data_IF_468142790423
#
_entry.id   IF_468142790423
#
_cell.length_a   1.000
_cell.length_b   1.000
_cell.length_c   1.000
_cell.angle_alpha   90.00
_cell.angle_beta   90.00
_cell.angle_gamma   90.00
#
_symmetry.space_group_name_H-M   'P 1'
#
loop_
_entity.id
_entity.type
_entity.pdbx_description
1 polymer ?
#
# COMPACT_ATOMS: atom_id res chain seq x y z
N UNK A 1 -9.22 -35.26 -11.67
CA UNK A 1 -8.27 -34.13 -13.18
C UNK A 1 -9.91 -34.55 -14.05
N UNK A 2 -10.58 -33.57 -14.00
CA UNK A 2 -11.38 -33.28 -15.08
C UNK A 2 -11.11 -33.73 -17.29
N UNK A 3 -11.48 -34.03 -17.81
CA UNK A 3 -11.02 -34.44 -19.02
C UNK A 3 -10.48 -32.98 -19.30
N UNK A 4 -11.68 -32.01 -19.32
CA UNK A 4 -11.45 -30.64 -20.09
C UNK A 4 -10.07 -30.02 -19.32
N UNK A 5 -9.85 -30.16 -18.13
CA UNK A 5 -8.27 -30.10 -17.33
C UNK A 5 -7.03 -30.69 -18.18
N UNK A 6 -7.46 -31.88 -18.27
CA UNK A 6 -6.39 -32.34 -18.95
C UNK A 6 -6.19 -32.42 -20.38
N UNK A 7 -7.12 -31.88 -21.45
CA UNK A 7 -6.77 -31.03 -22.34
C UNK A 7 -6.27 -30.14 -22.52
N UNK A 8 -6.56 -28.94 -21.76
CA UNK A 8 -5.99 -27.47 -21.64
C UNK A 8 -4.72 -27.41 -21.19
N UNK A 9 -4.38 -28.51 -20.56
CA UNK A 9 -2.57 -28.75 -19.90
C UNK A 9 -1.86 -29.67 -21.16
N UNK A 10 -2.64 -29.83 -22.16
CA UNK A 10 -1.69 -30.86 -23.16
C UNK A 10 -0.55 -29.97 -24.40
N UNK A 11 -0.06 -29.23 -23.78
CA UNK A 11 1.13 -28.44 -23.94
C UNK A 11 1.98 -28.88 -25.30
N UNK A 12 1.93 -29.99 -25.22
CA UNK A 12 2.51 -30.88 -26.40
C UNK A 12 2.01 -30.96 -27.67
N UNK A 13 0.60 -30.80 -27.82
CA UNK A 13 -0.62 -30.45 -28.88
C UNK A 13 -0.08 -29.38 -29.18
N UNK A 14 -0.06 -28.98 -30.94
CA UNK A 14 -0.27 -28.29 -32.06
C UNK A 14 -1.29 -27.76 -31.45
N UNK A 15 -0.92 -26.03 -31.61
CA UNK A 15 -2.33 -25.07 -31.14
C UNK A 15 -3.21 -25.07 -31.75
N UNK A 16 -3.62 -25.06 -33.20
CA UNK A 16 -5.02 -25.51 -34.26
C UNK A 16 -5.45 -26.61 -33.82
N UNK A 17 -4.83 -27.58 -33.50
CA UNK A 17 -5.12 -28.72 -33.04
C UNK A 17 -5.88 -28.72 -31.59
N UNK A 18 -5.11 -28.23 -30.67
CA UNK A 18 -5.49 -28.09 -29.54
C UNK A 18 -6.72 -27.27 -28.74
N UNK A 19 -6.88 -26.27 -30.17
CA UNK A 19 -8.34 -25.23 -30.02
C UNK A 19 -8.93 -26.32 -30.79
N UNK A 20 -8.71 -27.05 -31.20
CA UNK A 20 -10.28 -27.75 -32.06
C UNK A 20 -11.13 -29.32 -31.38
N UNK A 21 -9.56 -29.76 -30.05
CA UNK A 21 -10.17 -30.77 -29.62
C UNK A 21 -10.93 -30.02 -28.50
N UNK A 22 -10.04 -29.21 -27.57
CA UNK A 22 -10.99 -28.37 -26.46
C UNK A 22 -11.81 -27.43 -26.75
N UNK A 23 -12.40 -27.26 -27.77
CA UNK A 23 -13.68 -26.82 -28.67
C UNK A 23 -14.58 -27.46 -28.57
N UNK A 24 -14.57 -28.75 -29.13
CA UNK A 24 -15.08 -30.58 -29.21
C UNK A 24 -15.86 -30.55 -28.11
N UNK A 25 -14.89 -30.68 -27.04
CA UNK A 25 -15.23 -31.51 -25.80
C UNK A 25 -16.47 -30.30 -25.38
N UNK A 26 -16.10 -28.57 -25.01
CA UNK A 26 -17.33 -27.89 -24.88
C UNK A 26 -18.32 -27.96 -25.61
N UNK A 27 -18.61 -28.06 -26.68
CA UNK A 27 -19.38 -28.77 -27.78
C UNK A 27 -19.92 -30.03 -27.16
N UNK A 28 -19.90 -30.48 -26.67
CA UNK A 28 -20.24 -31.79 -25.90
C UNK A 28 -20.63 -32.26 -24.73
N UNK A 29 -20.55 -30.72 -24.01
CA UNK A 29 -21.12 -30.45 -22.59
C UNK A 29 -20.45 -30.56 -21.54
N UNK A 30 -19.15 -31.27 -22.25
CA UNK A 30 -17.63 -30.45 -21.44
C UNK A 30 -18.41 -29.42 -20.26
N UNK A 31 -18.44 -28.86 -19.27
CA UNK A 31 -18.39 -28.10 -18.35
C UNK A 31 -17.15 -26.87 -18.12
N UNK A 32 -16.89 -25.89 -18.60
CA UNK A 32 -15.90 -24.91 -18.03
C UNK A 32 -15.50 -24.68 -16.55
N UNK A 33 -16.84 -24.88 -15.38
CA UNK A 33 -16.37 -24.08 -14.71
C UNK A 33 -16.44 -25.53 -13.18
N UNK A 34 -16.38 -26.58 -14.47
CA UNK A 34 -15.94 -27.84 -13.08
C UNK A 34 -14.68 -27.62 -12.45
N UNK A 35 -14.50 -27.77 -11.11
CA UNK A 35 -12.87 -27.39 -10.50
C UNK A 35 -12.14 -28.82 -10.21
N UNK A 36 -11.09 -28.11 -10.82
CA UNK A 36 -10.27 -29.87 -10.38
C UNK A 36 -9.66 -29.58 -8.88
N UNK A 37 -9.17 -30.78 -8.59
CA UNK A 37 -8.89 -30.94 -7.12
C UNK A 37 -7.86 -29.50 -6.05
N UNK A 38 -7.86 -28.58 -6.61
CA UNK A 38 -6.73 -27.45 -6.54
C UNK A 38 -7.67 -26.30 -5.84
N UNK A 39 -9.25 -26.97 -6.54
CA UNK A 39 -10.13 -25.73 -6.96
C UNK A 39 -10.17 -24.90 -7.89
N UNK A 40 -9.37 -25.18 -9.41
CA UNK A 40 -9.39 -23.99 -10.08
C UNK A 40 -10.00 -25.04 -11.49
N UNK A 41 -10.96 -23.72 -11.70
CA UNK A 41 -11.63 -24.03 -13.65
C UNK A 41 -10.60 -23.91 -14.53
N UNK A 42 -10.81 -24.94 -15.45
CA UNK A 42 -9.97 -25.20 -16.49
C UNK A 42 -9.02 -24.02 -17.50
N UNK A 43 -9.73 -22.58 -17.10
CA UNK A 43 -9.16 -21.59 -17.08
C UNK A 43 -8.25 -20.87 -16.15
N UNK A 44 -8.71 -20.88 -15.39
CA UNK A 44 -8.15 -20.97 -14.00
C UNK A 44 -5.96 -21.79 -14.07
N UNK A 45 -6.55 -22.55 -14.33
CA UNK A 45 -5.65 -23.60 -14.40
C UNK A 45 -4.10 -23.64 -15.66
N UNK A 46 -4.97 -22.91 -16.59
CA UNK A 46 -4.22 -22.61 -17.70
C UNK A 46 -3.68 -21.67 -17.44
N UNK A 47 -3.70 -20.11 -17.03
CA UNK A 47 -3.58 -18.73 -16.89
C UNK A 47 -2.39 -19.85 -15.04
N UNK A 48 -2.51 -20.53 -14.55
CA UNK A 48 -1.85 -20.64 -13.32
C UNK A 48 -0.44 -21.11 -13.66
N UNK A 49 -0.60 -22.30 -14.99
CA UNK A 49 0.88 -22.97 -15.47
C UNK A 49 1.83 -22.06 -16.12
N UNK A 50 0.69 -20.51 -17.10
CA UNK A 50 1.62 -19.97 -17.77
C UNK A 50 2.32 -18.89 -16.85
N UNK A 51 2.00 -19.14 -15.74
CA UNK A 51 2.40 -18.10 -14.63
C UNK A 51 3.82 -18.64 -13.97
N UNK A 52 3.84 -19.83 -13.55
CA UNK A 52 4.91 -20.85 -12.94
C UNK A 52 6.15 -21.03 -13.79
N UNK A 53 6.11 -21.04 -14.83
CA UNK A 53 7.35 -20.85 -15.62
C UNK A 53 7.79 -19.73 -16.06
N UNK A 54 9.17 -19.60 -15.51
CA UNK A 54 9.75 -17.80 -15.87
C UNK A 54 10.51 -17.46 -16.94
N UNK A 55 10.40 -18.82 -17.89
CA UNK A 55 10.97 -18.76 -19.32
C UNK A 55 10.01 -20.07 -20.21
N UNK A 56 8.59 -19.65 -20.17
CA UNK A 56 7.84 -20.33 -21.00
C UNK A 56 8.35 -20.69 -22.15
N UNK A 57 8.29 -21.60 -22.58
CA UNK A 57 8.54 -21.98 -24.07
C UNK A 57 7.55 -21.53 -24.78
N UNK A 58 7.97 -21.49 -26.27
CA UNK A 58 7.79 -20.38 -27.25
C UNK A 58 5.98 -21.31 -27.71
N UNK A 59 6.35 -22.36 -28.16
CA UNK A 59 5.28 -23.49 -28.15
C UNK A 59 4.21 -23.83 -27.29
N UNK A 60 4.74 -24.11 -26.16
CA UNK A 60 3.68 -23.86 -24.70
C UNK A 60 2.85 -22.59 -24.86
N UNK A 61 3.11 -21.52 -24.72
CA UNK A 61 2.01 -20.19 -24.92
C UNK A 61 1.68 -20.05 -26.21
N UNK A 62 1.74 -20.67 -27.24
CA UNK A 62 0.64 -20.67 -28.43
C UNK A 62 0.37 -21.64 -28.09
N UNK A 63 0.13 -23.11 -27.49
CA UNK A 63 -0.83 -23.98 -26.79
C UNK A 63 -1.68 -23.01 -25.82
N UNK A 64 -0.94 -22.38 -25.02
CA UNK A 64 -2.14 -22.33 -23.75
C UNK A 64 -3.03 -20.62 -24.32
N UNK A 65 -2.37 -20.20 -25.25
CA UNK A 65 -3.10 -19.26 -25.80
C UNK A 65 -3.98 -19.92 -26.95
N UNK A 66 -4.12 -20.72 -27.62
CA UNK A 66 -5.26 -21.74 -27.96
C UNK A 66 -6.33 -22.29 -27.38
N UNK A 67 -6.50 -22.73 -25.89
CA UNK A 67 -6.41 -23.35 -24.97
C UNK A 67 -7.68 -21.69 -24.26
N UNK A 68 -6.93 -20.87 -23.93
CA UNK A 68 -8.06 -19.56 -23.60
C UNK A 68 -8.75 -19.09 -24.08
N UNK A 69 -8.30 -19.33 -25.76
CA UNK A 69 -9.57 -18.49 -26.42
C UNK A 69 -10.25 -19.44 -27.14
N UNK A 70 -10.16 -20.98 -26.45
CA UNK A 70 -11.37 -22.08 -26.52
C UNK A 70 -12.31 -21.58 -26.18
N UNK A 71 -11.66 -21.47 -24.25
CA UNK A 71 -12.47 -21.95 -23.47
C UNK A 71 -13.41 -20.24 -23.45
N UNK A 72 -12.51 -19.15 -23.44
CA UNK A 72 -13.36 -17.45 -23.46
C UNK A 72 -14.48 -17.33 -24.52
N UNK A 73 -14.30 -18.69 -25.68
CA UNK A 73 -15.50 -18.50 -26.49
C UNK A 73 -16.74 -19.47 -26.35
N UNK A 74 -16.47 -20.31 -25.16
CA UNK A 74 -17.31 -20.89 -24.72
C UNK A 74 -18.70 -20.20 -23.62
N UNK A 75 -20.10 -20.28 -24.54
CA UNK A 75 -20.89 -19.79 -23.35
C UNK A 75 -20.93 -19.72 -22.12
N UNK A 76 -20.97 -21.08 -21.84
CA UNK A 76 -20.68 -21.35 -20.46
C UNK A 76 -19.67 -21.00 -19.67
N UNK A 77 -18.77 -20.37 -19.89
CA UNK A 77 -17.40 -19.97 -19.36
C UNK A 77 -18.02 -18.48 -18.82
N UNK A 78 -17.99 -18.77 -17.43
CA UNK A 78 -18.20 -17.38 -16.47
C UNK A 78 -17.36 -16.67 -16.63
N UNK A 79 -17.20 -15.59 -17.20
CA UNK A 79 -16.05 -14.39 -17.16
C UNK A 79 -16.88 -13.40 -15.65
N UNK A 80 -16.43 -13.39 -14.70
CA UNK A 80 -16.59 -12.39 -13.95
C UNK A 80 -15.32 -11.10 -13.86
N UNK A 81 -15.65 -10.63 -12.66
CA UNK A 81 -14.14 -9.50 -12.33
C UNK A 81 -12.58 -9.94 -12.67
N UNK A 82 -13.00 -11.03 -11.39
CA UNK A 82 -11.35 -12.13 -11.28
C UNK A 82 -10.81 -12.61 -12.43
N UNK A 83 -11.80 -12.98 -13.42
CA UNK A 83 -11.39 -13.96 -14.50
C UNK A 83 -10.98 -13.22 -15.10
N UNK A 84 -11.58 -11.97 -15.61
CA UNK A 84 -11.15 -10.66 -16.72
C UNK A 84 -10.20 -9.52 -16.46
N UNK A 85 -9.68 -9.86 -15.12
CA UNK A 85 -8.32 -9.66 -14.55
C UNK A 85 -7.44 -10.25 -14.63
N UNK A 86 -7.69 -11.58 -14.53
CA UNK A 86 -6.29 -12.31 -14.35
C UNK A 86 -6.19 -12.78 -16.42
N UNK A 87 -7.28 -12.96 -17.07
CA UNK A 87 -7.01 -12.76 -18.07
C UNK A 87 -6.37 -11.57 -18.85
N UNK A 88 -6.83 -10.79 -18.39
CA UNK A 88 -5.89 -9.26 -19.05
C UNK A 88 -4.20 -9.19 -18.42
N UNK A 89 -4.10 -9.72 -17.29
CA UNK A 89 -2.57 -9.63 -16.33
C UNK A 89 -2.04 -10.51 -17.54
N UNK A 90 -2.06 -11.84 -17.31
CA UNK A 90 -1.88 -12.98 -18.66
C UNK A 90 -1.78 -12.46 -19.93
N UNK A 91 -2.92 -11.89 -20.61
CA UNK A 91 -2.64 -10.87 -21.96
C UNK A 91 -1.31 -10.35 -21.89
N UNK A 92 -0.78 -8.90 -21.09
CA UNK A 92 0.01 -8.33 -20.83
C UNK A 92 1.34 -9.05 -20.97
N UNK A 93 1.46 -9.96 -20.09
CA UNK A 93 2.78 -11.08 -19.85
C UNK A 93 3.31 -11.86 -20.51
N UNK A 94 2.51 -12.30 -21.37
CA UNK A 94 2.58 -13.50 -21.94
C UNK A 94 2.49 -13.25 -23.49
N UNK A 95 1.28 -12.61 -23.94
CA UNK A 95 0.67 -12.46 -25.32
C UNK A 95 1.63 -11.63 -26.46
N UNK A 96 2.05 -11.61 -27.47
CA UNK A 96 2.23 -10.42 -28.12
C UNK A 96 1.76 -9.88 -28.17
N UNK A 97 1.30 -8.91 -28.62
CA UNK A 97 0.74 -7.64 -29.56
C UNK A 97 -0.14 -8.12 -30.34
N UNK A 98 0.23 -9.12 -31.35
CA UNK A 98 -1.07 -9.35 -32.44
C UNK A 98 -2.16 -10.46 -31.90
N UNK A 99 -1.56 -11.30 -30.85
CA UNK A 99 -2.80 -11.72 -30.23
C UNK A 99 -3.30 -11.36 -29.21
N UNK A 100 -3.25 -10.48 -28.66
CA UNK A 100 -3.94 -9.85 -27.61
C UNK A 100 -5.02 -9.04 -28.25
N UNK A 101 -5.07 -8.53 -29.03
CA UNK A 101 -6.02 -7.77 -29.90
C UNK A 101 -7.55 -8.83 -30.38
N UNK A 102 -6.94 -9.56 -30.38
CA UNK A 102 -7.76 -11.03 -30.76
C UNK A 102 -8.59 -11.34 -29.69
N UNK A 103 -8.04 -11.25 -28.50
CA UNK A 103 -8.35 -12.28 -27.27
C UNK A 103 -8.96 -10.78 -26.65
N UNK A 104 -8.96 -9.54 -26.90
CA UNK A 104 -9.24 -8.24 -25.99
C UNK A 104 -10.97 -8.31 -27.47
N UNK A 105 -10.94 -8.11 -28.00
CA UNK A 105 -12.37 -8.38 -28.91
C UNK A 105 -13.16 -9.27 -28.46
N UNK A 106 -12.36 -10.50 -28.13
CA UNK A 106 -13.82 -11.44 -27.74
C UNK A 106 -14.06 -11.64 -26.26
N UNK A 107 -13.20 -10.51 -25.49
CA UNK A 107 -13.66 -10.49 -24.62
C UNK A 107 -14.79 -9.29 -24.17
N UNK A 108 -14.37 -7.94 -25.14
CA UNK A 108 -15.39 -7.32 -25.13
C UNK A 108 -16.83 -7.91 -25.93
N UNK A 109 -17.14 -8.72 -26.77
CA UNK A 109 -17.68 -9.54 -27.12
C UNK A 109 -18.71 -10.25 -26.04
N UNK A 110 -17.63 -10.70 -24.91
CA UNK A 110 -18.38 -11.57 -24.02
C UNK A 110 -18.57 -10.24 -22.95
N UNK A 111 -17.84 -10.03 -22.18
CA UNK A 111 -18.55 -8.88 -20.96
C UNK A 111 -18.65 -7.78 -21.42
N UNK A 112 -18.85 -7.32 -22.08
CA UNK A 112 -19.04 -5.87 -23.21
C UNK A 112 -17.44 -4.97 -22.79
N UNK A 113 -17.34 -3.85 -23.53
CA UNK A 113 -16.40 -2.91 -23.94
C UNK A 113 -16.23 -2.07 -22.95
N UNK A 114 -17.18 -1.53 -21.57
CA UNK A 114 -16.36 -0.46 -21.50
C UNK A 114 -15.65 -1.61 -20.04
N UNK A 115 -16.13 -3.02 -19.82
CA UNK A 115 -15.41 -3.84 -19.03
C UNK A 115 -14.16 -4.29 -19.11
N UNK A 116 -14.04 -4.74 -20.40
CA UNK A 116 -12.82 -4.75 -20.96
C UNK A 116 -11.72 -3.88 -20.83
N UNK A 117 -12.10 -2.65 -21.32
CA UNK A 117 -11.71 -1.13 -21.48
C UNK A 117 -10.86 -1.36 -20.18
N UNK A 118 -11.75 -1.00 -19.12
CA UNK A 118 -11.09 -0.53 -17.61
C UNK A 118 -10.05 -1.82 -16.99
N UNK A 119 -10.48 -2.89 -17.40
CA UNK A 119 -9.69 -4.01 -17.09
C UNK A 119 -8.28 -3.96 -17.93
N UNK A 120 -8.18 -3.85 -19.14
CA UNK A 120 -6.91 -3.55 -19.77
C UNK A 120 -6.13 -2.35 -19.65
N UNK A 121 -7.10 -1.07 -19.10
CA UNK A 121 -6.46 0.24 -18.76
C UNK A 121 -6.24 -0.01 -17.26
N UNK A 122 -5.93 -0.81 -16.65
CA UNK A 122 -5.67 -1.31 -15.12
C UNK A 122 -3.90 -2.31 -15.62
N UNK A 123 -4.18 -3.28 -16.63
CA UNK A 123 -3.13 -4.07 -16.53
C UNK A 123 -1.96 -3.43 -17.33
N UNK A 124 -2.31 -1.95 -18.25
CA UNK A 124 -1.65 -0.90 -18.90
C UNK A 124 -1.11 -0.21 -18.33
N UNK A 125 -1.89 0.35 -16.57
CA UNK A 125 -1.66 0.86 -16.10
C UNK A 125 -0.43 0.83 -15.02
N UNK A 126 -0.86 -0.47 -14.58
CA UNK A 126 0.60 -1.18 -13.42
C UNK A 126 1.84 -1.35 -14.74
N UNK A 127 1.48 -1.58 -16.02
CA UNK A 127 2.99 -1.77 -16.99
C UNK A 127 3.67 -0.35 -17.15
N UNK A 128 3.26 0.64 -17.09
CA UNK A 128 3.37 2.37 -16.94
C UNK A 128 3.99 2.63 -15.57
N UNK A 129 3.72 1.87 -14.35
CA UNK A 129 4.30 2.40 -13.19
C UNK A 129 5.73 1.48 -13.06
N UNK A 130 5.43 0.10 -13.11
CA UNK A 130 6.83 -0.78 -13.60
C UNK A 130 7.63 -0.08 -14.63
N UNK A 131 7.73 0.34 -15.57
CA UNK A 131 8.22 0.69 -16.24
C UNK A 131 9.01 1.78 -16.09
N UNK A 132 8.17 2.56 -15.29
CA UNK A 132 8.98 4.47 -15.29
C UNK A 132 9.82 3.62 -13.95
N UNK A 133 9.21 3.31 -13.16
CA UNK A 133 10.43 2.97 -11.84
C UNK A 133 11.60 1.77 -12.20
N UNK A 134 11.35 0.81 -12.50
CA UNK A 134 12.72 -0.25 -12.97
C UNK A 134 13.51 0.31 -14.19
N UNK A 135 12.56 0.49 -15.24
CA UNK A 135 13.38 0.30 -16.68
C UNK A 135 13.89 1.60 -17.24
N UNK A 136 12.74 2.75 -17.05
CA UNK A 136 12.96 3.76 -17.27
C UNK A 136 13.74 4.68 -15.95
N UNK A 137 13.94 4.39 -15.01
CA UNK A 137 14.18 4.99 -13.89
C UNK A 137 13.85 6.66 -13.65
N UNK A 138 12.76 7.19 -13.96
CA UNK A 138 11.68 8.12 -14.39
C UNK A 138 10.96 8.41 -13.40
N UNK A 139 10.48 9.71 -13.47
CA UNK A 139 9.31 10.23 -12.50
C UNK A 139 7.98 10.13 -13.24
N UNK A 140 6.95 9.74 -12.41
CA UNK A 140 5.81 9.70 -13.21
C UNK A 140 4.96 11.09 -13.61
N UNK A 141 4.14 10.65 -14.22
CA UNK A 141 3.89 11.82 -15.41
C UNK A 141 1.92 11.98 -14.47
N UNK A 142 1.67 13.40 -14.07
CA UNK A 142 0.01 12.98 -13.78
C UNK A 142 -1.03 13.17 -14.80
N UNK A 143 -0.78 13.95 -16.16
CA UNK A 143 -1.51 13.47 -17.30
C UNK A 143 -1.51 12.47 -17.94
N UNK A 144 -0.53 11.30 -17.56
CA UNK A 144 -0.58 9.71 -18.46
C UNK A 144 -1.68 9.16 -17.11
N UNK A 145 -1.25 9.40 -15.67
CA UNK A 145 -1.68 8.83 -15.09
C UNK A 145 -3.51 8.90 -15.28
N UNK A 146 -4.01 10.46 -15.24
CA UNK A 146 -5.13 10.90 -15.73
C UNK A 146 -5.76 9.99 -17.00
N UNK A 147 -5.15 9.93 -17.81
CA UNK A 147 -5.33 9.00 -19.21
C UNK A 147 -5.59 7.75 -18.80
N UNK A 148 -5.28 7.03 -17.95
CA UNK A 148 -5.49 5.69 -17.36
C UNK A 148 -7.07 6.07 -16.52
N UNK A 149 -6.69 6.38 -15.35
CA UNK A 149 -8.00 6.42 -14.96
C UNK A 149 -9.03 6.69 -15.54
N UNK A 150 -9.16 7.67 -16.63
CA UNK A 150 -10.20 8.32 -17.66
C UNK A 150 -10.57 7.12 -18.59
N UNK A 151 -9.56 6.45 -18.78
CA UNK A 151 -9.85 5.02 -19.59
C UNK A 151 -10.60 3.74 -18.74
N UNK A 152 -10.72 4.17 -17.34
CA UNK A 152 -11.85 2.97 -16.51
C UNK A 152 -10.51 2.60 -15.86
N UNK A 153 -9.12 2.60 -15.73
CA UNK A 153 -7.78 1.95 -15.30
C UNK A 153 -8.68 2.23 -13.37
N UNK A 154 -8.21 0.58 -12.39
CA UNK A 154 -8.55 0.85 -11.29
C UNK A 154 -7.59 0.61 -10.56
N UNK A 155 -7.08 1.43 -9.05
CA UNK A 155 -5.82 1.17 -8.75
C UNK A 155 -5.67 0.26 -7.79
N UNK A 156 -6.86 -0.40 -6.82
CA UNK A 156 -7.05 -1.33 -6.74
C UNK A 156 -6.26 -2.69 -6.89
N UNK A 157 -6.40 -2.97 -8.25
CA UNK A 157 -5.50 -4.42 -8.81
C UNK A 157 -4.03 -4.23 -8.48
N UNK A 158 -3.78 -5.86 -8.17
CA UNK A 158 -2.41 -5.63 -7.33
C UNK A 158 -2.20 -6.96 -8.51
N UNK A 159 -0.65 -6.84 -8.83
CA UNK A 159 -0.05 -7.74 -9.51
C UNK A 159 1.11 -8.11 -8.29
N UNK A 160 1.19 -9.70 -8.05
CA UNK A 160 2.24 -10.20 -7.37
C UNK A 160 2.02 -9.63 -5.61
N UNK A 161 1.28 -8.54 -5.14
CA UNK A 161 0.56 -8.01 -4.25
C UNK A 161 1.03 -6.85 -4.04
N UNK A 162 1.58 -6.23 -5.16
CA UNK A 162 1.38 -4.67 -5.78
C UNK A 162 0.66 -4.21 -6.49
N UNK A 163 -0.09 -3.25 -5.90
CA UNK A 163 -1.00 -2.36 -6.27
C UNK A 163 -0.70 -1.41 -7.21
N UNK A 164 -1.65 -0.48 -7.76
CA UNK A 164 -0.78 0.78 -8.32
C UNK A 164 -0.39 1.95 -7.31
N UNK A 165 -0.99 2.12 -6.45
CA UNK A 165 -0.70 2.96 -5.55
C UNK A 165 0.61 2.47 -4.51
N UNK A 166 0.90 0.94 -4.71
CA UNK A 166 2.39 0.78 -4.60
C UNK A 166 3.25 0.86 -4.97
N UNK A 167 3.45 0.39 -6.18
CA UNK A 167 4.01 0.96 -7.44
C UNK A 167 4.57 2.73 -7.72
N UNK A 168 3.44 3.41 -7.16
CA UNK A 168 3.75 4.66 -7.53
C UNK A 168 4.64 5.39 -6.14
N UNK A 169 4.54 4.78 -4.69
CA UNK A 169 5.15 4.84 -3.74
C UNK A 169 6.26 4.06 -3.74
N UNK A 170 6.94 3.42 -4.12
CA UNK A 170 7.96 2.75 -5.09
C UNK A 170 9.05 3.38 -6.05
N UNK A 171 8.32 4.38 -6.51
CA UNK A 171 8.76 4.73 -7.58
C UNK A 171 10.15 6.53 -7.06
N UNK A 172 10.94 6.12 -6.55
CA UNK A 172 12.01 7.58 -5.79
C UNK A 172 12.07 8.38 -6.80
N UNK A 173 11.89 8.94 -8.42
CA UNK A 173 12.02 9.84 -9.48
C UNK A 173 10.99 10.93 -9.06
N UNK A 174 9.46 10.35 -8.61
CA UNK A 174 8.73 11.76 -9.28
C UNK A 174 9.17 12.61 -8.11
N UNK A 175 8.88 14.02 -8.72
CA UNK A 175 8.03 15.21 -7.94
C UNK A 175 7.36 15.06 -7.08
N UNK A 176 7.59 15.95 -5.83
CA UNK A 176 6.28 16.48 -4.75
C UNK A 176 5.48 16.64 -6.21
N UNK A 177 5.31 17.79 -6.90
CA UNK A 177 4.26 18.42 -7.46
C UNK A 177 3.01 17.47 -8.43
N UNK A 178 4.06 16.93 -9.09
CA UNK A 178 3.37 14.99 -9.74
C UNK A 178 2.98 14.50 -8.64
N UNK A 179 3.32 14.16 -8.05
CA UNK A 179 2.98 13.45 -6.90
C UNK A 179 1.42 13.91 -6.27
N UNK A 180 1.74 15.05 -5.34
CA UNK A 180 0.32 15.85 -4.96
C UNK A 180 -1.16 15.17 -6.13
N UNK A 181 -0.53 15.57 -7.43
CA UNK A 181 -2.08 15.48 -8.59
C UNK A 181 -1.96 14.03 -8.64
N UNK A 182 -1.23 13.15 -8.66
CA UNK A 182 -1.22 11.45 -8.92
C UNK A 182 -1.85 11.30 -7.67
N UNK A 183 -1.62 11.43 -6.35
CA UNK A 183 -2.12 10.76 -5.19
C UNK A 183 -3.70 11.01 -4.73
N UNK A 184 -3.69 12.52 -5.81
CA UNK A 184 -6.02 12.31 -4.75
C UNK A 184 -6.37 12.17 -6.03
N UNK A 185 -5.86 12.01 -7.89
CA UNK A 185 -6.55 11.13 -8.60
C UNK A 185 -6.66 9.75 -8.47
N UNK A 186 -5.63 9.04 -7.76
CA UNK A 186 -5.39 7.51 -7.48
C UNK A 186 -6.89 7.49 -6.13
N UNK A 187 -6.55 8.36 -5.15
CA UNK A 187 -7.43 7.85 -3.92
C UNK A 187 -8.91 8.86 -3.85
N UNK A 188 -9.53 9.60 -4.85
CA UNK A 188 -10.73 9.83 -5.58
C UNK A 188 -11.51 8.88 -6.62
N UNK A 189 -10.02 8.15 -7.11
CA UNK A 189 -11.04 6.89 -7.85
C UNK A 189 -11.63 5.52 -6.94
N UNK A 190 -10.27 5.40 -5.82
CA UNK A 190 -10.33 3.94 -4.80
C UNK A 190 -9.74 4.66 -3.96
N UNK A 191 -10.16 4.98 -2.83
CA UNK A 191 -9.25 5.37 -1.23
C UNK A 191 -8.98 3.96 -0.58
N UNK A 192 -9.56 2.72 -1.20
CA UNK A 192 -9.23 1.76 -0.58
C UNK A 192 -8.03 0.80 -0.51
N UNK A 193 -7.67 1.48 -1.44
CA UNK A 193 -6.37 1.23 -2.24
C UNK A 193 -4.77 1.57 -0.87
N UNK A 194 -4.93 2.46 -0.44
CA UNK A 194 -4.44 2.95 0.92
C UNK A 194 -4.20 1.96 1.99
N UNK A 195 -5.62 1.23 1.86
CA UNK A 195 -4.67 -0.37 2.96
C UNK A 195 -4.73 -1.64 2.64
N UNK A 196 -4.53 -1.54 1.11
CA UNK A 196 -4.19 -2.61 0.53
C UNK A 196 -2.47 -3.21 1.20
N UNK A 197 -2.63 -4.18 1.50
CA UNK A 197 -0.91 -4.52 1.99
C UNK A 197 -0.40 -5.63 0.91
N UNK A 198 0.94 -5.57 0.96
CA UNK A 198 1.16 -6.38 0.03
C UNK A 198 1.88 -7.85 1.19
N UNK A 199 2.82 -8.58 -0.09
CA UNK A 199 3.06 -9.73 0.38
C UNK A 199 3.70 -9.64 2.14
N UNK A 200 4.78 -8.55 2.21
CA UNK A 200 5.38 -8.23 3.38
C UNK A 200 3.86 -7.54 4.66
N UNK A 201 3.25 -7.90 4.57
CA UNK A 201 2.12 -6.66 4.99
C UNK A 201 2.06 -5.31 5.51
N UNK A 202 2.58 -4.80 4.57
CA UNK A 202 3.30 -3.22 4.61
C UNK A 202 2.39 -2.88 3.79
N UNK A 203 1.73 -1.47 3.63
CA UNK A 203 0.99 -0.44 3.29
C UNK A 203 1.56 0.25 2.29
N UNK A 204 1.11 0.98 1.40
CA UNK A 204 1.85 2.10 0.30
C UNK A 204 2.29 2.90 1.69
N UNK A 205 1.82 3.71 2.74
CA UNK A 205 2.09 4.61 3.37
C UNK A 205 3.41 4.14 4.49
N UNK A 206 3.43 2.55 4.74
CA UNK A 206 4.45 2.59 5.29
C UNK A 206 5.71 2.27 4.52
N UNK A 207 5.55 1.87 3.23
CA UNK A 207 6.46 1.80 1.90
C UNK A 207 6.99 3.68 1.84
N UNK A 208 6.29 4.11 1.74
CA UNK A 208 6.07 5.89 1.61
C UNK A 208 7.04 6.74 2.62
N UNK A 209 6.74 6.00 4.03
CA UNK A 209 7.85 6.26 4.91
C UNK A 209 9.09 5.86 5.36
N UNK A 210 9.10 4.57 4.61
CA UNK A 210 10.41 3.88 4.24
C UNK A 210 10.93 4.85 3.10
N UNK A 211 11.48 5.60 2.56
CA UNK A 211 11.78 6.51 1.30
C UNK A 211 13.01 6.19 1.49
N UNK A 212 13.95 6.40 2.46
CA UNK A 212 15.45 5.93 2.54
C UNK A 212 15.66 4.92 2.18
N UNK A 213 15.10 4.00 2.79
CA UNK A 213 15.38 2.29 2.03
C UNK A 213 15.19 2.22 0.61
N UNK A 214 14.01 2.72 -0.54
CA UNK A 214 13.66 2.80 -1.55
C UNK A 214 14.73 3.02 -2.12
N UNK A 215 15.51 4.39 -1.52
CA UNK A 215 16.21 5.53 -2.51
C UNK A 215 17.25 4.46 -2.97
N UNK A 216 18.21 3.74 -1.29
CA UNK A 216 19.52 2.90 -1.44
C UNK A 216 18.89 1.87 -2.25
N UNK A 217 17.85 1.30 -2.24
CA UNK A 217 17.74 0.18 -3.39
C UNK A 217 17.84 0.55 -4.74
N UNK A 218 17.66 1.58 -5.31
CA UNK A 218 17.31 2.52 -6.71
C UNK A 218 18.68 3.42 -7.14
N UNK A 219 20.12 3.39 -5.71
CA UNK A 219 21.21 4.08 -5.46
C UNK A 219 20.96 5.48 -6.24
N UNK A 220 19.44 5.80 -5.07
CA UNK A 220 19.38 7.45 -5.68
C UNK A 220 19.22 8.26 -4.51
N UNK A 221 19.14 9.28 -4.14
CA UNK A 221 18.92 10.67 -3.39
C UNK A 221 17.98 9.93 -2.42
N UNK A 222 17.52 10.00 -1.60
CA UNK A 222 16.31 9.94 -0.65
C UNK A 222 15.40 11.33 -0.78
N UNK A 223 14.30 10.60 -1.05
CA UNK A 223 13.16 11.40 -2.04
C UNK A 223 12.03 11.26 -1.06
N UNK A 224 11.41 12.18 -0.76
CA UNK A 224 10.11 11.42 0.10
C UNK A 224 8.78 12.88 -0.22
N UNK A 225 8.52 12.74 -1.61
CA UNK A 225 8.07 13.06 -3.02
C UNK A 225 6.52 12.31 -2.28
N UNK A 226 6.88 11.23 -2.32
CA UNK A 226 5.34 10.10 -2.12
C UNK A 226 4.69 10.19 -0.94
N UNK A 227 5.32 10.38 0.24
CA UNK A 227 5.18 10.59 1.66
C UNK A 227 3.96 11.72 2.04
N UNK A 228 5.14 12.54 1.83
CA UNK A 228 4.70 14.03 1.55
C UNK A 228 3.45 14.84 0.59
N UNK A 229 3.07 13.64 -0.79
CA UNK A 229 1.64 14.03 -1.27
C UNK A 229 0.87 12.84 -0.54
N UNK A 230 0.88 11.70 -0.20
CA UNK A 230 -0.16 10.58 -0.14
C UNK A 230 -0.66 10.96 1.90
N UNK A 231 -0.21 10.80 2.47
CA UNK A 231 -0.61 11.40 3.35
C UNK A 231 -1.80 12.13 3.40
N UNK A 232 -1.34 13.65 3.17
CA UNK A 232 -2.37 14.85 2.97
C UNK A 232 -3.43 14.40 2.33
N UNK A 233 -3.78 13.99 0.94
CA UNK A 233 -4.67 13.50 0.28
C UNK A 233 -5.03 12.34 1.10
N UNK A 234 -4.85 11.55 1.40
CA UNK A 234 -5.24 10.76 2.27
C UNK A 234 -6.38 10.90 3.77
N UNK A 235 -5.87 12.11 4.50
CA UNK A 235 -6.41 12.90 5.59
C UNK A 235 -7.61 13.45 4.95
N UNK A 236 -7.81 14.26 3.97
CA UNK A 236 -8.09 14.91 2.87
C UNK A 236 -9.30 14.22 2.53
N UNK A 237 -9.06 13.08 2.07
CA UNK A 237 -10.05 12.29 0.95
C UNK A 237 -10.71 11.05 1.69
N UNK A 238 -9.93 10.73 2.58
CA UNK A 238 -10.39 9.06 3.79
C UNK A 238 -10.24 9.23 4.90
N UNK A 239 -10.28 10.32 5.97
CA UNK A 239 -9.76 10.22 6.78
C UNK A 239 -10.04 8.87 7.38
N UNK A 240 -11.05 8.09 7.62
CA UNK A 240 -11.54 7.25 8.71
C UNK A 240 -10.83 6.05 7.85
N UNK A 241 -10.03 5.83 7.04
CA UNK A 241 -9.28 4.84 6.39
C UNK A 241 -7.80 5.24 6.83
N UNK A 242 -7.48 6.37 7.26
CA UNK A 242 -6.30 6.71 8.44
C UNK A 242 -5.74 5.58 9.33
N UNK A 243 -6.89 4.81 10.08
CA UNK A 243 -6.07 3.46 11.26
C UNK A 243 -5.73 2.27 10.59
N UNK A 244 -6.57 2.40 9.17
CA UNK A 244 -5.92 0.80 8.27
C UNK A 244 -4.82 1.07 6.98
N UNK A 245 -4.57 2.11 7.56
CA UNK A 245 -3.38 2.57 5.92
C UNK A 245 -1.89 3.32 6.70
N UNK A 246 -2.08 3.28 8.06
CA UNK A 246 -0.91 3.22 8.98
C UNK A 246 -0.50 4.26 9.24
N UNK A 247 -1.22 5.24 9.12
CA UNK A 247 -0.98 6.99 9.23
C UNK A 247 -0.61 7.22 10.42
N UNK A 248 0.52 7.99 10.84
CA UNK A 248 1.24 8.15 12.01
C UNK A 248 2.45 9.43 11.92
N UNK A 249 2.48 10.06 12.73
CA UNK A 249 3.71 10.58 13.09
C UNK A 249 4.67 9.96 13.14
N UNK A 250 5.92 10.69 12.39
CA UNK A 250 7.02 9.88 11.60
C UNK A 250 8.67 10.67 12.57
N UNK A 251 9.72 9.60 13.11
CA UNK A 251 10.35 10.56 13.67
C UNK A 251 11.48 11.48 13.44
N UNK A 252 11.85 12.57 14.16
CA UNK A 252 12.56 13.18 13.26
C UNK A 252 14.05 12.61 13.36
N UNK A 253 14.69 12.84 11.75
CA UNK A 253 16.26 12.57 11.86
C UNK A 253 17.00 13.66 12.64
N UNK A 254 18.04 13.21 13.11
CA UNK A 254 18.66 14.01 13.73
C UNK A 254 19.51 15.22 13.04
N UNK A 255 19.76 15.15 11.71
CA UNK A 255 19.97 16.59 10.94
C UNK A 255 18.67 17.32 10.62
N UNK A 256 17.50 17.34 11.02
CA UNK A 256 16.10 18.00 10.95
C UNK A 256 16.47 19.43 11.44
N UNK A 257 15.76 20.21 10.67
CA UNK A 257 15.75 21.86 11.24
C UNK A 257 14.62 22.62 10.54
N UNK A 258 14.44 23.63 11.57
CA UNK A 258 13.40 24.43 11.48
C UNK A 258 13.22 25.19 9.75
N UNK A 259 12.22 25.34 9.18
CA UNK A 259 12.18 25.87 7.87
C UNK A 259 12.09 27.19 8.02
N UNK A 260 12.66 28.01 7.21
CA UNK A 260 12.55 29.65 7.33
C UNK A 260 10.90 29.75 6.75
N UNK A 261 10.52 29.22 5.68
CA UNK A 261 9.48 29.26 5.04
C UNK A 261 7.91 28.89 6.20
N UNK A 262 7.38 30.03 6.28
CA UNK A 262 5.98 29.66 6.98
C UNK A 262 4.64 30.16 6.18
N UNK A 263 3.91 29.47 5.66
CA UNK A 263 2.83 29.52 5.26
C UNK A 263 2.00 30.35 6.03
N UNK A 264 1.19 31.14 5.43
CA UNK A 264 0.46 32.09 5.74
C UNK A 264 -1.16 31.38 6.57
N UNK A 265 -1.25 29.73 6.45
CA UNK A 265 -2.12 29.18 7.43
C UNK A 265 -2.12 29.33 8.55
N UNK A 266 -3.24 29.65 9.33
CA UNK A 266 -3.00 29.59 10.98
C UNK A 266 -3.33 27.81 11.18
N UNK A 267 -2.26 27.85 12.23
CA UNK A 267 -2.30 26.45 13.04
C UNK A 267 -3.07 26.31 14.26
N UNK A 268 -3.87 24.88 14.47
CA UNK A 268 -4.61 25.04 15.44
C UNK A 268 -4.00 24.98 16.96
N UNK A 269 -2.52 24.87 16.75
CA UNK A 269 -1.86 24.47 18.09
C UNK A 269 -0.08 25.82 17.89
N UNK A 270 0.32 25.69 18.74
CA UNK A 270 0.99 26.51 19.06
C UNK A 270 2.66 25.68 20.12
N UNK A 271 3.80 26.80 19.84
CA UNK A 271 4.90 26.10 20.33
C UNK A 271 4.63 25.71 22.06
N UNK A 272 4.74 24.79 22.80
CA UNK A 272 4.35 24.79 24.37
C UNK A 272 3.11 24.15 24.58
N UNK A 273 2.12 24.00 23.65
CA UNK A 273 0.50 23.29 23.78
C UNK A 273 1.22 22.16 23.75
N UNK A 274 0.01 21.57 24.46
CA UNK A 274 0.32 19.84 24.94
C UNK A 274 -0.55 19.61 23.99
N UNK A 275 -0.06 18.10 23.50
CA UNK A 275 -1.09 17.48 22.55
C UNK A 275 -0.50 15.86 22.57
N UNK A 276 -1.54 15.44 21.93
CA UNK A 276 -1.34 13.97 22.02
C UNK A 276 -0.94 13.68 20.27
N UNK A 277 -0.49 12.81 19.88
CA UNK A 277 0.53 12.54 18.65
C UNK A 277 -0.17 10.64 18.32
N UNK A 278 -0.13 10.63 16.95
CA UNK A 278 -0.36 9.26 16.99
C UNK A 278 0.58 8.65 16.18
N UNK A 279 1.51 7.70 17.29
CA UNK A 279 2.86 6.77 16.90
C UNK A 279 2.67 6.05 16.64
N UNK A 280 4.01 5.16 16.01
CA UNK A 280 4.02 3.81 15.99
C UNK A 280 4.34 3.11 16.61
N UNK A 281 3.39 2.01 17.19
CA UNK A 281 3.75 1.13 18.88
C UNK A 281 4.67 -0.13 18.49
N UNK A 282 5.20 -0.81 19.17
CA UNK A 282 5.49 -2.39 19.07
C UNK A 282 4.60 -3.15 18.61
N UNK A 283 4.96 -3.84 17.50
CA UNK A 283 4.05 -4.76 16.81
C UNK A 283 3.45 -4.41 15.66
N UNK A 284 3.63 -3.08 15.28
CA UNK A 284 3.45 -2.32 13.67
C UNK A 284 1.75 -1.95 14.26
N UNK A 285 1.45 -2.05 15.11
CA UNK A 285 -0.49 -0.64 15.70
C UNK A 285 0.18 0.66 16.20
N UNK A 286 -0.54 1.13 15.90
CA UNK A 286 -0.55 2.74 16.35
C UNK A 286 -0.56 3.25 17.65
N UNK A 287 -0.48 4.08 18.06
CA UNK A 287 -1.03 4.03 19.46
C UNK A 287 -1.30 6.04 19.65
N UNK A 288 -1.33 6.57 20.80
CA UNK A 288 -1.69 7.64 21.01
C UNK A 288 -0.91 8.27 22.16
N UNK A 289 0.60 8.64 21.86
CA UNK A 289 1.40 9.08 22.87
C UNK A 289 1.69 11.20 22.98
N UNK A 290 1.16 11.15 24.35
CA UNK A 290 1.50 12.31 25.10
C UNK A 290 3.12 13.20 24.15
N UNK A 291 2.95 14.46 24.23
CA UNK A 291 3.84 15.21 23.44
C UNK A 291 3.74 17.08 23.96
N UNK A 292 4.81 17.83 23.50
CA UNK A 292 4.97 19.66 23.35
C UNK A 292 5.11 19.60 22.31
N UNK A 293 4.47 20.21 21.47
CA UNK A 293 4.73 21.29 20.25
C UNK A 293 6.13 22.20 20.65
N UNK A 294 7.20 21.16 20.15
CA UNK A 294 8.68 22.46 19.98
C UNK A 294 9.02 23.42 19.00
N UNK A 295 8.55 22.76 18.07
CA UNK A 295 8.74 23.92 16.57
C UNK A 295 7.60 23.59 15.65
N UNK A 296 7.21 24.46 15.25
CA UNK A 296 6.40 24.58 13.81
C UNK A 296 7.26 24.30 12.73
N UNK A 297 6.24 24.55 11.42
CA UNK A 297 6.92 24.08 10.12
C UNK A 297 8.36 23.00 10.21
N UNK A 298 8.03 22.24 10.82
CA UNK A 298 9.46 21.30 10.40
C UNK A 298 10.18 20.56 9.51
N UNK A 299 11.29 20.82 8.95
CA UNK A 299 11.79 19.85 7.61
C UNK A 299 12.65 19.13 7.73
N UNK A 300 12.80 18.47 6.84
CA UNK A 300 14.03 17.64 6.37
C UNK A 300 14.69 18.09 5.27
N UNK A 301 16.35 18.20 5.44
CA UNK A 301 17.19 18.97 4.41
C UNK A 301 17.17 18.13 2.80
N UNK A 302 16.22 16.89 2.66
CA UNK A 302 15.92 16.13 1.41
C UNK A 302 14.61 16.53 1.29
N UNK A 303 13.86 17.26 2.07
CA UNK A 303 12.25 17.96 1.55
C UNK A 303 12.40 18.96 -0.06
N UNK A 304 11.76 18.75 -0.62
CA UNK A 304 11.18 19.25 -1.56
C UNK A 304 10.92 21.34 -1.46
N UNK A 305 11.75 21.91 -1.78
CA UNK A 305 11.51 23.85 -1.33
C UNK A 305 9.71 24.27 -1.62
N UNK A 306 9.05 23.04 -2.78
CA UNK A 306 7.99 23.31 -2.68
C UNK A 306 6.68 22.82 -1.82
N UNK A 307 6.86 21.58 -0.91
CA UNK A 307 6.69 21.66 0.40
C UNK A 307 6.59 22.54 1.23
N UNK A 308 5.94 22.88 2.40
CA UNK A 308 6.23 24.02 3.17
C UNK A 308 7.15 24.14 4.59
N UNK A 309 6.63 22.11 4.88
CA UNK A 309 6.91 21.99 5.77
C UNK A 309 5.88 21.05 7.15
N UNK A 310 6.41 20.32 8.21
CA UNK A 310 5.42 19.50 8.75
C UNK A 310 5.17 20.17 9.56
N UNK A 311 3.19 20.67 9.41
CA UNK A 311 3.03 21.89 10.97
C UNK A 311 3.46 21.70 11.91
N UNK A 312 3.61 20.45 12.43
CA UNK A 312 4.45 20.37 13.88
C UNK A 312 5.64 19.20 14.48
N UNK A 313 6.59 19.94 15.01
CA UNK A 313 7.45 18.87 15.55
C UNK A 313 6.96 18.94 17.08
N UNK A 314 6.84 17.69 17.08
CA UNK A 314 6.72 17.40 18.85
C UNK A 314 7.72 16.37 19.28
N UNK A 315 7.85 17.10 20.64
CA UNK A 315 8.93 16.39 21.75
C UNK A 315 7.64 15.23 22.11
N UNK A 316 7.54 13.97 22.29
CA UNK A 316 6.63 12.68 23.69
C UNK A 316 7.60 13.00 25.08
N UNK A 317 6.62 13.04 25.65
CA UNK A 317 6.73 12.39 26.97
C UNK A 317 7.82 11.57 27.28
N UNK A 318 8.00 10.60 26.60
CA UNK A 318 9.00 9.35 26.48
C UNK A 318 10.35 10.14 25.73
N UNK A 319 10.35 11.42 25.63
CA UNK A 319 11.45 12.23 25.05
C UNK A 319 12.24 11.83 23.83
N UNK A 320 11.40 11.20 23.02
CA UNK A 320 11.51 10.73 21.34
C UNK A 320 11.08 12.60 20.27
N UNK A 321 11.60 13.14 19.68
CA UNK A 321 11.34 13.53 19.05
C UNK A 321 10.17 13.24 17.64
N UNK A 322 8.91 13.37 17.17
CA UNK A 322 8.41 13.12 15.92
C UNK A 322 7.62 14.28 15.60
N UNK A 323 7.37 14.28 14.17
CA UNK A 323 6.68 15.48 13.50
C UNK A 323 5.35 14.79 12.48
N UNK A 324 4.28 15.71 12.96
CA UNK A 324 2.87 15.30 12.26
C UNK A 324 3.12 16.21 11.04
N UNK A 325 2.91 15.35 9.38
CA UNK A 325 2.68 16.27 8.15
C UNK A 325 1.24 16.38 7.95
N UNK A 326 0.42 16.37 9.16
CA UNK A 326 -0.78 17.19 8.58
C UNK A 326 -1.37 17.78 9.74
N UNK A 327 -1.61 18.98 9.68
CA UNK A 327 -3.04 19.47 11.31
C UNK A 327 -4.12 18.98 11.43
N UNK A 328 -4.39 17.80 11.63
CA UNK A 328 -5.24 17.25 11.56
C UNK A 328 -5.76 16.51 12.99
N UNK A 329 -6.80 15.69 13.48
CA UNK A 329 -7.18 15.19 14.41
C UNK A 329 -6.79 13.70 14.16
N UNK A 330 -6.34 13.14 13.28
CA UNK A 330 -6.08 11.90 12.91
C UNK A 330 -4.35 11.58 13.41
N UNK A 331 -3.84 12.91 13.17
CA UNK A 331 -2.44 12.58 13.58
C UNK A 331 -1.97 13.43 14.49
N UNK A 332 -2.56 14.89 15.49
CA UNK A 332 -2.24 15.38 16.33
C UNK A 332 -3.74 16.04 16.82
N UNK A 333 -3.89 15.35 18.51
CA UNK A 333 -4.87 15.80 18.92
C UNK A 333 -4.69 17.33 20.15
N UNK A 334 -5.85 17.79 21.01
CA UNK A 334 -5.80 18.49 22.03
C UNK A 334 -5.31 17.44 22.99
N UNK A 335 -4.15 18.11 23.81
CA UNK A 335 -4.40 16.68 25.11
C UNK A 335 -5.80 17.32 25.97
N UNK A 336 -6.55 16.21 25.72
CA UNK A 336 -8.36 16.21 26.52
C UNK A 336 -7.47 16.85 27.73
N UNK A 337 -7.88 18.36 28.48
CA UNK A 337 -7.93 18.55 29.38
C UNK A 337 -9.20 17.67 30.53
N UNK A 338 -7.67 16.58 31.30
CA UNK A 338 -8.44 16.06 31.83
C UNK A 338 -9.96 16.46 32.30
N UNK A 339 -11.65 16.18 32.20
CA UNK A 339 -12.28 16.69 32.67
C UNK A 339 -12.19 16.68 33.90
N UNK A 340 -11.97 18.09 34.65
CA UNK A 340 -11.86 17.47 36.06
C UNK A 340 -13.43 16.88 36.27
N UNK A 341 -13.04 15.67 36.71
CA UNK A 341 -13.94 14.69 37.09
C UNK A 341 -14.49 15.29 38.32
N UNK A 342 -15.73 15.87 38.38
CA UNK A 342 -16.27 16.25 39.42
C UNK A 342 -16.84 15.43 40.53
N UNK A 343 -15.93 13.99 40.73
CA UNK A 343 -15.75 13.45 41.90
C UNK A 343 -15.46 13.77 43.27
N UNK A 344 -16.41 14.15 43.43
CA UNK A 344 -16.60 14.17 45.18
C UNK A 344 -16.45 13.06 45.29
N UNK A 345 -15.62 12.93 46.09
CA UNK A 345 -15.12 11.57 46.92
C UNK A 345 -14.19 10.53 46.54
N UNK A 346 -13.27 10.18 45.36
CA UNK A 346 -12.90 9.64 45.28
C UNK A 346 -11.14 9.79 45.72
N UNK A 347 -10.48 8.98 46.82
CA UNK A 347 -8.99 9.39 47.49
C UNK A 347 -7.90 9.26 45.95
N UNK A 348 -7.43 10.56 45.97
CA UNK A 348 -6.10 10.93 45.03
C UNK A 348 -5.60 9.69 45.13
N UNK A 349 -5.25 8.78 44.32
CA UNK A 349 -4.16 7.63 43.89
C UNK A 349 -2.70 8.82 43.85
N UNK A 350 -1.82 9.21 44.96
CA UNK A 350 -0.78 9.84 44.62
C UNK A 350 0.02 9.18 44.08
N UNK A 351 0.07 9.60 42.96
CA UNK A 351 1.64 9.03 42.07
C UNK A 351 2.88 8.82 42.49
N UNK A 352 3.08 7.67 42.94
CA UNK A 352 4.21 6.98 44.07
C UNK A 352 5.15 7.90 43.38
N UNK A 353 6.26 8.27 44.63
CA UNK A 353 7.53 8.75 44.09
C UNK A 353 8.37 7.83 43.28
N UNK A 354 8.18 6.42 43.17
CA UNK A 354 8.77 5.55 42.80
C UNK A 354 8.16 4.65 41.96
N UNK A 355 9.37 4.76 40.97
CA UNK A 355 8.09 3.43 39.47
C UNK A 355 9.47 2.55 39.47
N UNK A 356 8.99 1.38 39.61
CA UNK A 356 9.68 0.53 38.85
C UNK A 356 9.71 0.31 37.31
N UNK A 357 10.92 -0.25 36.90
CA UNK A 357 11.20 0.29 35.23
C UNK A 357 12.39 -1.26 35.42
N UNK A 358 12.39 -1.87 33.85
CA UNK A 358 13.13 -3.12 33.22
C UNK A 358 14.13 -2.63 32.46
N UNK A 359 15.61 -2.65 32.50
CA UNK A 359 16.70 -2.21 32.00
C UNK A 359 16.61 -3.44 30.63
N UNK A 360 17.55 -2.85 30.00
CA UNK A 360 17.76 -3.89 28.46
C UNK A 360 18.53 -5.04 29.10
N UNK A 361 19.19 -5.17 30.24
CA UNK A 361 19.87 -6.63 30.50
C UNK A 361 18.93 -7.02 31.49
N UNK A 362 17.53 -7.00 31.75
CA UNK A 362 16.50 -7.40 32.30
C UNK A 362 16.57 -7.49 33.60
N UNK A 363 17.51 -6.60 34.25
CA UNK A 363 17.62 -6.49 35.57
C UNK A 363 16.51 -5.40 36.04
N UNK A 364 15.78 -5.16 37.16
CA UNK A 364 14.80 -4.28 37.50
C UNK A 364 15.24 -3.16 38.63
N UNK A 365 14.87 -1.84 38.32
CA UNK A 365 15.18 -0.45 39.14
C UNK A 365 13.88 0.36 39.50
N UNK A 366 14.12 0.55 40.92
CA UNK A 366 13.20 1.90 41.18
C UNK A 366 14.07 3.15 41.19
N UNK A 367 13.42 3.85 40.16
CA UNK A 367 13.53 5.22 40.36
C UNK A 367 13.04 6.52 41.15
N UNK A 368 13.35 6.89 41.60
CA UNK A 368 12.94 7.95 42.10
C UNK A 368 12.62 9.37 41.40
N UNK A 369 11.44 9.39 40.63
CA UNK A 369 11.07 10.51 40.03
C UNK A 369 11.21 12.04 40.03
N UNK A 370 11.21 12.09 41.43
CA UNK A 370 11.92 13.54 42.09
C UNK A 370 13.10 14.13 42.28
N UNK A 371 13.97 13.14 42.06
CA UNK A 371 15.24 12.84 42.96
C UNK A 371 16.59 12.01 41.28
N UNK A 372 16.11 11.61 40.49
CA UNK A 372 16.50 10.85 39.37
C UNK A 372 17.13 9.93 39.60
N UNK A 373 17.52 9.63 40.89
CA UNK A 373 18.24 8.58 41.87
C UNK A 373 17.49 6.88 41.54
N UNK A 374 18.64 5.58 40.92
CA UNK A 374 17.80 4.69 40.76
C UNK A 374 18.34 3.51 41.65
N UNK A 375 18.05 2.39 42.19
CA UNK A 375 18.09 1.59 43.24
C UNK A 375 17.61 0.32 42.38
N UNK A 376 18.47 -0.82 42.72
CA UNK A 376 18.13 -1.81 42.64
C UNK A 376 16.91 -2.77 43.10
N UNK A 377 16.17 -2.91 42.46
CA UNK A 377 14.75 -4.14 43.12
C UNK A 377 14.63 -5.13 42.63
N UNK A 378 13.27 -5.59 43.09
CA UNK A 378 12.89 -7.33 42.64
C UNK A 378 11.95 -6.86 41.33
N UNK A 379 12.01 -7.70 40.62
CA UNK A 379 10.66 -8.02 40.09
C UNK A 379 9.36 -7.67 40.31
N UNK A 380 8.38 -6.75 39.86
CA UNK A 380 7.01 -6.82 40.03
C UNK A 380 6.44 -7.82 40.96
N UNK A 381 6.40 -8.94 40.62
CA UNK A 381 5.81 -10.53 40.95
C UNK A 381 6.27 -10.86 41.86
N UNK A 382 7.54 -10.34 42.74
CA UNK A 382 8.34 -11.04 43.39
C UNK A 382 7.95 -10.71 45.16
N UNK A 383 7.64 -11.49 45.65
CA UNK A 383 6.98 -11.24 46.65
C UNK A 383 7.67 -10.69 48.22
N UNK A 384 8.95 -10.21 47.75
CA UNK A 384 10.29 -9.99 48.70
C UNK A 384 10.49 -8.35 48.09
N UNK A 385 9.86 -7.80 48.95
CA UNK A 385 10.22 -5.83 49.38
C UNK A 385 9.67 -5.75 50.33
#
# INVERSE_FOLDING_TARGET
>A
MPPLHCACMNEATEPAELFSAVTKLLEHGADPQVKDTDGDTALQAVLSLATQDEEPDQEALQAHFAVVRALINCPKQELGNSELQALCSWLRNHVPQGGQNQVLAELERRVGREATAGAWASEMFLKYLEQSAYEAKRGLQASVVQQYLAAGATPSISQNGASALLLMVLNPYSSYEEMITICRMVLEKDPRVVCQRDGFKLTPLDWASDYENIAVQHGVKPNPASLLALLPALIELAPDMADDSGARCLKVSATGITGEARPEVPLRFLEGDRVRCRVEAPGGKTAWEEGVIVALWYREPCWPRSFPGAPYQVKLDIGQLVYALSDHDVMVQREAKAEKASSAGAPKATRGRFCKQQKEDGSWELLDTKSGKARACSPPDSDED
#
